data_IF_778403385777
#
_entry.id   IF_778403385777
#
_cell.length_a   1.000
_cell.length_b   1.000
_cell.length_c   1.000
_cell.angle_alpha   90.00
_cell.angle_beta   90.00
_cell.angle_gamma   90.00
#
_symmetry.space_group_name_H-M   'P 1'
#
loop_
_entity.id
_entity.type
_entity.pdbx_description
1 polymer ?
#
# COMPACT_ATOMS: atom_id res chain seq x y z
N UNK A 1 -15.64 -35.63 -7.44
CA UNK A 1 -15.58 -35.05 -6.25
C UNK A 1 -14.18 -34.58 -6.42
N UNK A 2 -13.48 -34.60 -7.24
CA UNK A 2 -11.67 -34.00 -6.62
C UNK A 2 -12.05 -32.80 -7.02
N UNK A 3 -12.45 -31.85 -8.38
CA UNK A 3 -13.27 -30.69 -8.48
C UNK A 3 -13.34 -29.71 -7.27
N UNK A 4 -14.21 -29.92 -6.08
CA UNK A 4 -14.49 -29.22 -5.26
C UNK A 4 -13.13 -28.90 -4.37
N UNK A 5 -12.29 -29.82 -4.03
CA UNK A 5 -11.61 -29.81 -3.64
C UNK A 5 -10.25 -28.01 -4.37
N UNK A 6 -10.44 -28.64 -5.51
CA UNK A 6 -9.54 -27.65 -6.00
C UNK A 6 -9.87 -26.55 -6.21
N UNK A 7 -11.08 -26.33 -6.01
CA UNK A 7 -12.06 -24.75 -6.35
C UNK A 7 -11.67 -24.21 -4.82
N UNK A 8 -12.13 -24.91 -3.39
CA UNK A 8 -11.59 -24.55 -2.23
C UNK A 8 -9.84 -23.97 -2.06
N UNK A 9 -8.87 -24.60 -2.39
CA UNK A 9 -7.81 -24.05 -2.58
C UNK A 9 -7.59 -22.64 -3.31
N UNK A 10 -8.27 -22.54 -4.23
CA UNK A 10 -8.15 -21.67 -5.39
C UNK A 10 -9.06 -20.30 -4.40
N UNK A 11 -9.67 -20.76 -4.43
CA UNK A 11 -10.59 -19.22 -3.27
C UNK A 11 -10.00 -19.14 -1.97
N UNK A 12 -8.51 -19.92 -1.10
CA UNK A 12 -8.34 -19.75 0.02
C UNK A 12 -7.02 -18.72 -0.52
N UNK A 13 -6.13 -19.05 -1.79
CA UNK A 13 -5.22 -18.59 -2.00
C UNK A 13 -5.41 -17.03 -2.52
N UNK A 14 -6.59 -16.59 -3.15
CA UNK A 14 -6.81 -15.46 -3.44
C UNK A 14 -7.17 -14.34 -2.11
N UNK A 15 -7.90 -15.36 -0.87
CA UNK A 15 -8.18 -14.26 0.00
C UNK A 15 -6.78 -14.05 0.93
N UNK A 16 -5.83 -14.87 1.31
CA UNK A 16 -4.18 -14.54 1.74
C UNK A 16 -3.87 -13.25 1.07
N UNK A 17 -4.32 -12.88 -0.20
CA UNK A 17 -3.65 -11.56 -0.86
C UNK A 17 -3.86 -10.02 -0.50
N UNK A 18 -5.81 -10.35 0.46
CA UNK A 18 -6.16 -9.31 0.60
C UNK A 18 -5.37 -8.18 1.81
N UNK A 19 -5.02 -6.73 1.58
CA UNK A 19 -4.53 -6.32 2.54
C UNK A 19 -5.71 -4.72 3.14
N UNK A 20 -5.36 -4.34 4.12
CA UNK A 20 -5.80 -3.19 4.49
C UNK A 20 -7.40 -3.31 4.30
N UNK A 21 -8.07 -4.00 5.36
CA UNK A 21 -9.49 -3.87 5.02
C UNK A 21 -10.52 -2.62 5.35
N UNK A 22 -10.89 -2.38 4.62
CA UNK A 22 -11.75 -1.28 4.35
C UNK A 22 -10.63 -0.42 4.37
N UNK A 23 -10.50 -0.64 3.84
CA UNK A 23 -9.19 1.20 3.37
C UNK A 23 -9.39 1.14 1.43
N UNK A 24 -9.02 1.77 0.81
CA UNK A 24 -8.92 1.67 -0.47
C UNK A 24 -7.60 1.48 -0.84
N UNK A 25 -6.23 1.77 0.00
CA UNK A 25 -4.73 1.48 -0.71
C UNK A 25 -4.32 1.11 0.58
N UNK A 26 -2.89 0.69 0.63
CA UNK A 26 -1.76 0.45 1.54
C UNK A 26 -0.69 0.52 0.83
N UNK A 27 0.50 1.36 1.39
CA UNK A 27 1.23 2.14 1.03
C UNK A 27 2.68 0.93 1.54
N UNK A 28 2.98 0.31 0.84
CA UNK A 28 4.23 -0.62 0.80
C UNK A 28 5.43 0.02 2.17
N UNK A 29 6.39 -0.61 2.45
CA UNK A 29 7.82 -0.50 2.88
C UNK A 29 8.32 0.19 2.05
N UNK A 30 9.78 0.80 2.29
CA UNK A 30 10.28 1.47 1.67
C UNK A 30 11.39 -0.19 1.02
N UNK A 31 11.85 0.37 -0.42
CA UNK A 31 12.83 -0.50 -1.33
C UNK A 31 14.32 0.08 -1.57
N UNK A 32 15.16 0.17 -1.28
CA UNK A 32 16.09 0.29 -1.82
C UNK A 32 16.61 -0.48 -3.49
N UNK A 33 16.56 0.87 -3.98
CA UNK A 33 17.05 0.34 -6.18
C UNK A 33 18.69 0.41 -6.33
N UNK A 34 19.67 1.14 -5.16
CA UNK A 34 20.46 1.37 -4.99
C UNK A 34 21.61 2.57 -4.94
N UNK A 35 22.16 3.36 -5.11
CA UNK A 35 22.53 4.43 -5.27
C UNK A 35 21.96 5.43 -4.52
N UNK A 36 21.02 5.27 -3.45
CA UNK A 36 20.15 6.28 -2.49
C UNK A 36 19.09 6.37 -3.08
N UNK A 37 19.00 6.01 -4.18
CA UNK A 37 17.12 5.55 -4.75
C UNK A 37 16.88 4.41 -3.92
N UNK A 38 15.21 5.04 -3.72
CA UNK A 38 14.29 3.86 -2.65
C UNK A 38 12.78 4.28 -3.52
N UNK A 39 11.74 3.34 -3.63
CA UNK A 39 10.63 3.21 -4.37
C UNK A 39 9.99 2.34 -3.21
N UNK A 40 8.38 3.12 -3.15
CA UNK A 40 7.44 3.07 -2.09
C UNK A 40 6.38 2.63 -3.16
N UNK A 41 5.73 1.03 -3.02
CA UNK A 41 4.77 0.87 -3.83
C UNK A 41 3.24 1.23 -3.09
N UNK A 42 2.13 1.52 -3.63
CA UNK A 42 1.15 1.59 -3.53
C UNK A 42 0.14 0.57 -3.92
N UNK A 43 -0.64 -0.41 -3.40
CA UNK A 43 -1.07 -1.06 -3.45
C UNK A 43 -3.04 -1.21 -3.13
N UNK A 44 -3.53 -1.68 -4.11
CA UNK A 44 -5.16 -1.76 -4.21
C UNK A 44 -5.62 -3.05 -2.94
N UNK A 45 -6.26 -3.19 -2.31
CA UNK A 45 -6.74 -4.03 -1.37
C UNK A 45 -6.27 -5.47 -2.23
N UNK A 46 -6.13 -5.89 -3.32
CA UNK A 46 -5.80 -7.12 -3.99
C UNK A 46 -4.42 -7.24 -3.82
N UNK A 47 -3.54 -6.57 -3.48
CA UNK A 47 -2.49 -6.04 -3.15
C UNK A 47 -1.70 -6.42 -5.16
N UNK A 48 -2.45 -5.70 -6.00
CA UNK A 48 -2.04 -4.50 -6.93
C UNK A 48 -1.73 -3.80 -6.93
N UNK A 49 -0.11 -3.59 -7.41
CA UNK A 49 0.56 -1.96 -7.57
C UNK A 49 -0.37 -1.04 -8.47
N UNK A 50 -0.73 -0.21 -8.05
CA UNK A 50 -1.80 0.82 -8.37
C UNK A 50 -1.16 1.93 -8.56
N UNK A 51 -0.31 2.27 -8.05
CA UNK A 51 0.78 3.58 -7.70
C UNK A 51 1.92 3.48 -7.18
N UNK A 52 3.32 4.56 -7.39
CA UNK A 52 3.95 4.58 -6.22
C UNK A 52 5.34 5.79 -6.37
N UNK A 53 5.79 5.88 -5.94
CA UNK A 53 6.98 6.44 -6.04
C UNK A 53 8.45 5.85 -5.60
N UNK A 54 9.43 7.09 -6.51
CA UNK A 54 10.53 6.28 -6.93
C UNK A 54 11.23 7.53 -6.47
N UNK A 55 12.65 7.62 -6.14
CA UNK A 55 12.86 9.43 -5.73
C UNK A 55 13.88 8.84 -4.74
N UNK A 56 14.95 9.75 -5.26
CA UNK A 56 16.43 9.72 -3.67
C UNK A 56 16.21 11.11 -3.19
N UNK A 57 15.28 11.92 -2.84
CA UNK A 57 14.97 12.68 -2.14
C UNK A 57 14.00 11.81 -0.73
N UNK A 58 13.82 12.86 0.00
CA UNK A 58 12.55 12.92 0.88
C UNK A 58 11.35 12.78 0.35
N UNK A 59 10.42 11.10 0.51
CA UNK A 59 9.27 10.71 -0.24
C UNK A 59 8.17 12.09 0.37
N UNK A 60 8.26 12.39 2.03
CA UNK A 60 7.35 13.80 2.03
C UNK A 60 7.37 15.29 1.52
N UNK A 61 8.45 15.37 0.31
CA UNK A 61 8.43 16.48 -0.50
C UNK A 61 7.76 16.33 -1.45
N UNK A 62 7.37 15.09 -1.89
CA UNK A 62 7.36 14.90 -3.77
C UNK A 62 5.89 15.60 -4.05
N UNK A 63 5.10 15.26 -2.94
CA UNK A 63 3.84 16.14 -3.36
C UNK A 63 2.73 14.69 -3.72
N UNK A 64 3.21 13.40 -3.01
CA UNK A 64 3.00 12.38 -3.28
C UNK A 64 2.35 11.56 -1.88
N UNK A 65 3.17 11.34 -1.20
CA UNK A 65 2.70 11.06 0.34
C UNK A 65 2.81 12.34 1.12
N UNK A 66 1.84 12.22 2.15
CA UNK A 66 2.19 13.07 3.14
C UNK A 66 2.48 12.40 4.62
N UNK A 67 3.49 13.61 5.71
CA UNK A 67 3.74 12.96 6.36
C UNK A 67 3.60 13.52 7.93
N UNK A 68 3.73 12.76 8.70
CA UNK A 68 3.47 13.46 10.42
C UNK A 68 4.81 13.62 10.74
N UNK A 69 5.07 14.21 11.97
CA UNK A 69 6.55 14.16 12.49
C UNK A 69 7.24 13.42 12.91
N UNK A 70 8.35 13.42 13.02
CA UNK A 70 9.09 11.89 13.73
C UNK A 70 8.46 11.25 14.92
N UNK A 71 8.42 9.72 14.52
CA UNK A 71 8.68 9.11 13.67
C UNK A 71 7.88 9.54 12.63
N UNK A 72 8.37 9.57 11.68
CA UNK A 72 7.74 9.00 10.07
C UNK A 72 6.93 8.74 9.84
N UNK A 73 5.82 8.71 9.31
CA UNK A 73 4.64 7.75 9.02
C UNK A 73 3.68 8.65 8.28
N UNK A 74 3.56 7.88 6.90
CA UNK A 74 2.71 8.46 5.41
C UNK A 74 1.23 8.77 6.35
N UNK A 75 0.97 9.97 6.19
CA UNK A 75 -0.47 10.28 7.01
C UNK A 75 -1.20 10.39 5.45
N UNK A 76 -1.15 10.73 4.13
CA UNK A 76 -1.99 11.31 3.14
C UNK A 76 -0.90 10.54 2.27
N UNK A 77 -1.61 10.25 1.16
CA UNK A 77 -1.39 9.69 -0.10
C UNK A 77 -2.17 10.85 -1.57
N UNK A 78 -1.41 11.29 -2.11
CA UNK A 78 -2.48 11.68 -3.09
C UNK A 78 -2.01 10.97 -4.77
N UNK A 79 -3.14 9.92 -5.45
CA UNK A 79 -2.83 9.54 -6.29
C UNK A 79 -2.50 10.03 -7.92
N UNK A 80 -1.55 9.82 -8.32
CA UNK A 80 -1.51 10.63 -9.59
C UNK A 80 -1.83 10.29 -10.66
N UNK A 81 -3.27 9.52 -10.87
CA UNK A 81 -3.94 9.23 -11.71
C UNK A 81 -5.16 9.99 -11.96
N UNK A 82 -5.60 10.36 -10.66
CA UNK A 82 -7.21 10.99 -10.36
C UNK A 82 -6.97 12.12 -9.50
N UNK A 83 -5.77 12.89 -8.86
CA UNK A 83 -5.28 13.37 -7.88
C UNK A 83 -6.13 13.29 -6.70
N UNK A 84 -6.76 12.37 -6.77
CA UNK A 84 -8.03 12.45 -5.27
C UNK A 84 -6.88 12.19 -4.06
N UNK A 85 -7.05 12.66 -2.78
CA UNK A 85 -6.23 12.80 -1.84
C UNK A 85 -6.98 12.29 -0.55
N UNK A 86 -6.09 10.62 -0.02
CA UNK A 86 -6.79 9.60 1.04
C UNK A 86 -5.58 9.92 2.24
N UNK A 87 -6.38 10.18 3.57
CA UNK A 87 -6.20 10.24 4.85
C UNK A 87 -5.34 8.52 4.90
N UNK A 88 -4.24 8.46 5.11
CA UNK A 88 -3.30 7.10 5.62
C UNK A 88 -3.35 7.18 7.23
N UNK A 89 -3.34 6.16 7.78
CA UNK A 89 -2.77 5.73 9.01
C UNK A 89 -2.27 4.14 9.26
N UNK A 90 -1.17 3.98 10.59
CA UNK A 90 -0.83 2.43 10.77
C UNK A 90 -2.52 1.99 11.07
N UNK A 91 -2.36 0.14 10.42
CA UNK A 91 -3.70 -0.41 10.78
C UNK A 91 -2.76 -2.04 11.29
N UNK A 92 -3.11 -2.44 12.75
CA UNK A 92 -2.54 -4.01 12.94
C UNK A 92 -3.15 -5.16 12.14
N UNK A 93 -3.92 -4.29 11.09
CA UNK A 93 -4.52 -5.35 9.86
C UNK A 93 -3.81 -5.30 8.83
N UNK A 94 -2.79 -4.32 8.56
CA UNK A 94 -2.78 -3.57 7.47
C UNK A 94 -1.97 -5.24 6.18
N UNK A 95 -1.37 -5.80 7.00
CA UNK A 95 -1.27 -7.24 5.98
C UNK A 95 0.44 -6.79 5.35
N UNK A 96 0.59 -7.74 4.34
CA UNK A 96 1.89 -7.72 3.37
C UNK A 96 1.30 -8.06 2.11
N UNK A 97 2.09 -7.87 0.99
CA UNK A 97 1.97 -7.92 -0.40
C UNK A 97 3.40 -8.57 -0.85
N UNK A 98 3.19 -10.06 -1.11
CA UNK A 98 4.46 -10.47 -0.95
C UNK A 98 4.89 -10.82 0.26
N UNK A 99 6.62 -9.86 -0.17
CA UNK A 99 7.31 -9.64 0.78
C UNK A 99 7.06 -8.19 1.98
N UNK A 100 6.64 -7.42 1.00
CA UNK A 100 6.63 -6.11 1.25
C UNK A 100 5.62 -5.76 2.24
N UNK A 101 5.89 -5.45 3.60
CA UNK A 101 5.08 -5.14 4.58
C UNK A 101 4.60 -4.12 4.17
N UNK A 102 2.91 -3.80 4.49
CA UNK A 102 2.08 -2.57 4.07
C UNK A 102 2.60 -1.51 5.45
N UNK A 103 2.97 -0.58 5.42
CA UNK A 103 3.24 -0.16 6.48
C UNK A 103 1.99 1.16 6.98
N UNK A 104 1.00 1.10 6.02
CA UNK A 104 0.23 2.81 6.31
C UNK A 104 -1.13 2.23 5.51
N UNK A 105 -2.61 2.13 5.79
CA UNK A 105 -3.53 1.77 5.42
C UNK A 105 -4.18 3.10 4.87
N UNK A 106 -5.15 3.33 3.61
CA UNK A 106 -5.50 4.95 2.96
C UNK A 106 -6.35 5.10 2.76
N UNK A 107 -7.72 5.48 3.10
CA UNK A 107 -9.13 5.40 2.82
C UNK A 107 -9.46 7.27 2.29
N UNK A 108 -10.55 7.44 1.60
CA UNK A 108 -11.03 8.53 1.17
C UNK A 108 -12.13 9.03 1.53
N UNK A 109 -11.65 9.67 2.85
CA UNK A 109 -12.07 10.16 4.03
C UNK A 109 -12.03 12.25 3.48
N UNK A 110 -13.54 11.80 2.88
CA UNK A 110 -13.66 14.22 3.43
C UNK A 110 -13.41 13.93 1.94
N UNK A 111 -12.96 13.60 1.19
CA UNK A 111 -13.00 13.66 -0.64
C UNK A 111 -13.85 13.90 -1.25
#
# INVERSE_FOLDING_TARGET
MKFTSIVSIALLAASANAICPGFNFGIGNQMSLGSGINRWDVYDDSCNVVDGLTTNQNPCDEGIFGCSPPPVIFNRYTSTFTGLVYACRTDPNSGTCGSDVISVCCRNDGN
#
